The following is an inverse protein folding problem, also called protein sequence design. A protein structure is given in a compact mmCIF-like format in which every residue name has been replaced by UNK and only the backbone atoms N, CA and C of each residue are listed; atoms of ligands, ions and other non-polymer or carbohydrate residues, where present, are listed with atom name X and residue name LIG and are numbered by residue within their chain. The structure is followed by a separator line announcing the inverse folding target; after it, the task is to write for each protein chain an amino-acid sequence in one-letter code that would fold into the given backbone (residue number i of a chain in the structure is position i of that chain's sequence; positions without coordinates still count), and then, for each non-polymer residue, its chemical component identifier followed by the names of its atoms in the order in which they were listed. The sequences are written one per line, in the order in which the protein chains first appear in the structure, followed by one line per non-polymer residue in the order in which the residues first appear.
data_IF_791406844485
#
_entry.id   IF_791406844485
#
_cell.length_a   1.000
_cell.length_b   1.000
_cell.length_c   1.000
_cell.angle_alpha   90.00
_cell.angle_beta   90.00
_cell.angle_gamma   90.00
#
_symmetry.space_group_name_H-M   'P 1'
#
loop_
_entity.id
_entity.type
_entity.pdbx_description
1 polymer ?
#
# COMPACT_ATOMS: atom_id res chain seq x y z
N UNK A 1 -15.81 6.39 4.58
CA UNK A 1 -15.06 5.45 4.25
C UNK A 1 -13.84 5.32 3.05
N UNK A 2 -12.58 5.42 3.37
CA UNK A 2 -11.78 4.90 2.41
C UNK A 2 -11.01 3.73 1.95
N UNK A 3 -11.39 3.37 0.70
CA UNK A 3 -11.14 2.17 0.31
C UNK A 3 -9.63 2.14 -0.65
N UNK A 4 -8.85 1.75 0.31
CA UNK A 4 -7.52 1.77 -0.64
C UNK A 4 -7.63 0.27 -1.53
N UNK A 5 -8.31 0.61 -2.31
CA UNK A 5 -8.36 -1.05 -3.23
C UNK A 5 -6.37 -1.40 -4.00
N UNK A 6 -5.54 -1.32 -3.52
CA UNK A 6 -4.67 -1.56 -3.99
C UNK A 6 -4.66 -3.10 -3.75
N UNK A 7 -3.85 -3.50 -5.19
CA UNK A 7 -4.38 -5.15 -5.42
C UNK A 7 -2.67 -5.37 -5.80
N UNK A 8 -2.30 -6.73 -5.58
CA UNK A 8 -1.06 -7.31 -6.09
C UNK A 8 -1.25 -7.14 -7.65
N UNK A 9 -0.17 -6.81 -8.34
CA UNK A 9 0.11 -6.54 -9.54
C UNK A 9 -0.41 -5.34 -10.41
N UNK A 10 -0.65 -4.37 -9.32
CA UNK A 10 -1.36 -2.76 -9.67
C UNK A 10 0.05 -2.27 -9.97
N UNK A 11 -0.31 -1.35 -11.00
CA UNK A 11 0.79 0.07 -11.13
C UNK A 11 0.44 1.23 -10.30
N UNK A 12 1.77 1.48 -9.31
CA UNK A 12 1.44 2.67 -8.71
C UNK A 12 2.58 3.47 -8.87
N UNK A 13 2.90 4.73 -8.56
CA UNK A 13 3.44 5.78 -8.53
C UNK A 13 3.99 6.41 -7.38
N UNK A 14 5.29 6.99 -6.78
CA UNK A 14 5.03 7.97 -5.67
C UNK A 14 4.45 8.97 -5.56
N UNK A 15 3.76 9.95 -5.13
CA UNK A 15 3.18 10.59 -5.52
C UNK A 15 4.49 11.90 -5.21
N UNK A 16 5.58 12.10 -4.83
CA UNK A 16 6.81 12.44 -5.22
C UNK A 16 7.58 12.51 -6.31
N UNK A 17 7.14 11.89 -7.42
CA UNK A 17 7.05 11.78 -8.35
C UNK A 17 8.82 9.93 -8.23
N UNK A 18 8.99 9.58 -9.68
CA UNK A 18 10.08 8.27 -9.78
C UNK A 18 9.15 7.48 -10.60
N UNK A 19 9.87 6.23 -10.98
CA UNK A 19 9.26 5.14 -12.03
C UNK A 19 8.01 4.90 -11.54
N UNK A 20 7.31 3.93 -12.80
CA UNK A 20 6.23 3.14 -12.60
C UNK A 20 6.63 1.84 -12.08
N UNK A 21 6.16 1.63 -10.31
CA UNK A 21 6.13 0.65 -10.03
C UNK A 21 4.82 -0.52 -9.59
N UNK A 22 5.38 -1.94 -9.66
CA UNK A 22 4.13 -2.70 -9.47
C UNK A 22 3.90 -2.95 -8.31
N UNK A 23 2.91 -3.72 -7.44
CA UNK A 23 2.60 -3.79 -6.38
C UNK A 23 3.22 -5.55 -5.97
N UNK A 24 3.66 -5.76 -5.44
CA UNK A 24 4.17 -7.62 -5.62
C UNK A 24 3.35 -8.29 -3.86
N UNK A 25 3.36 -7.10 -3.28
CA UNK A 25 3.02 -7.72 -2.01
C UNK A 25 2.69 -6.73 -1.00
N UNK A 26 1.47 -7.28 0.26
CA UNK A 26 0.65 -6.09 0.38
C UNK A 26 0.44 -6.72 1.59
N UNK A 27 0.95 -5.76 2.83
CA UNK A 27 1.09 -6.37 4.30
C UNK A 27 -0.35 -5.55 5.06
N UNK A 28 -1.29 -6.12 5.93
CA UNK A 28 -1.71 -5.83 6.31
C UNK A 28 -2.03 -6.15 8.11
N UNK A 29 -2.53 -4.91 8.45
CA UNK A 29 -2.69 -4.88 10.19
C UNK A 29 -4.04 -5.06 10.61
N UNK A 30 -4.35 -5.41 11.64
CA UNK A 30 -5.28 -5.50 12.24
C UNK A 30 -5.60 -5.16 13.80
N UNK A 31 -6.26 -4.59 13.51
CA UNK A 31 -6.82 -3.89 15.16
C UNK A 31 -8.02 -4.31 15.71
N UNK A 32 -7.89 -4.81 16.69
CA UNK A 32 -9.07 -5.19 17.65
C UNK A 32 -9.57 -4.40 18.37
N UNK A 33 -10.94 -3.84 18.16
CA UNK A 33 -11.34 -3.10 19.90
C UNK A 33 -12.10 -3.15 20.42
N UNK A 34 -11.67 -3.36 21.65
CA UNK A 34 -12.58 -4.13 22.77
C UNK A 34 -13.80 -4.00 22.54
N UNK A 35 -15.00 -5.34 23.10
CA UNK A 35 -15.97 -5.01 23.71
C UNK A 35 -16.57 -3.90 24.42
N UNK A 36 -15.68 -3.82 25.61
CA UNK A 36 -16.42 -2.66 26.34
C UNK A 36 -16.64 -1.20 25.55
N UNK A 37 -15.31 -0.95 24.97
CA UNK A 37 -16.01 0.41 23.76
C UNK A 37 -17.56 0.14 22.85
N UNK A 38 -17.49 -0.89 22.79
CA UNK A 38 -18.83 -1.03 22.10
C UNK A 38 -19.18 -2.10 22.41
N UNK A 39 -21.09 -2.63 21.82
CA UNK A 39 -21.30 -3.76 22.67
C UNK A 39 -20.74 -5.08 22.04
N UNK A 40 -19.94 -5.42 21.04
CA UNK A 40 -19.41 -6.36 20.59
C UNK A 40 -17.66 -5.98 20.25
N UNK A 41 -16.82 -7.04 20.51
CA UNK A 41 -15.58 -5.91 19.69
C UNK A 41 -15.68 -6.41 18.22
N UNK A 42 -15.05 -5.49 17.88
CA UNK A 42 -14.79 -4.95 16.32
C UNK A 42 -13.66 -5.46 15.67
N UNK A 43 -13.18 -6.27 14.89
CA UNK A 43 -11.93 -6.66 14.31
C UNK A 43 -11.82 -5.76 12.75
N UNK A 44 -11.32 -4.50 12.74
CA UNK A 44 -10.41 -4.08 11.84
C UNK A 44 -9.23 -4.46 10.81
N UNK A 45 -9.38 -4.44 9.93
CA UNK A 45 -8.11 -4.55 9.34
C UNK A 45 -7.50 -3.59 8.02
N UNK A 46 -6.45 -2.91 7.88
CA UNK A 46 -6.35 -1.86 6.66
C UNK A 46 -4.92 -2.22 6.44
N UNK A 47 -4.48 -1.86 5.33
CA UNK A 47 -3.38 -2.22 4.18
C UNK A 47 -2.33 -1.40 5.19
N UNK A 48 -0.70 -1.75 5.63
CA UNK A 48 -0.04 -1.37 6.61
C UNK A 48 0.84 -0.36 5.35
N UNK A 49 1.61 -1.69 4.54
CA UNK A 49 2.61 -1.34 4.31
C UNK A 49 2.34 -1.94 2.52
N UNK A 50 2.72 -1.19 1.46
CA UNK A 50 2.45 -2.41 0.14
C UNK A 50 3.99 -2.31 -0.33
N UNK A 51 4.36 -3.26 -0.88
CA UNK A 51 5.99 -3.70 -1.37
C UNK A 51 5.73 -3.35 -2.92
N UNK A 52 6.41 -2.65 -2.99
CA UNK A 52 6.04 -1.97 -4.59
C UNK A 52 8.02 -2.32 -5.26
N UNK A 53 7.89 -2.96 -6.84
CA UNK A 53 8.97 -3.40 -7.32
C UNK A 53 9.18 -2.70 -8.45
N UNK A 54 10.38 -2.34 -9.48
CA UNK A 54 10.43 -1.49 -10.19
C UNK A 54 11.74 -1.63 -10.71
N UNK A 55 12.48 -1.50 -11.96
CA UNK A 55 13.47 -1.56 -12.37
C UNK A 55 14.02 -0.01 -13.01
N UNK A 56 15.22 0.13 -12.22
CA UNK A 56 15.90 1.52 -12.15
C UNK A 56 16.54 1.37 -14.23
N UNK A 57 17.22 2.49 -13.95
CA UNK A 57 17.94 3.14 -15.11
C UNK A 57 18.73 2.29 -15.78
N UNK A 58 19.64 1.45 -14.81
CA UNK A 58 20.33 0.20 -15.31
C UNK A 58 19.64 -0.92 -15.20
N UNK A 59 18.66 -0.96 -15.39
CA UNK A 59 17.48 -2.34 -15.16
C UNK A 59 18.10 -3.44 -14.47
N UNK A 60 18.11 -2.94 -13.65
CA UNK A 60 17.96 -3.94 -11.89
C UNK A 60 17.03 -3.17 -11.13
N UNK A 61 16.75 -4.43 -10.92
CA UNK A 61 15.57 -4.73 -9.80
C UNK A 61 15.41 -4.20 -8.64
N UNK A 62 14.33 -3.12 -8.07
CA UNK A 62 14.39 -2.93 -6.91
C UNK A 62 13.24 -3.04 -5.97
N UNK A 63 12.91 -3.49 -5.00
CA UNK A 63 12.05 -3.57 -4.25
C UNK A 63 11.92 -2.54 -2.65
N UNK A 64 11.14 -2.06 -2.25
CA UNK A 64 10.50 -1.41 -1.40
C UNK A 64 8.94 -1.56 -0.68
N UNK A 65 9.06 -0.98 0.60
CA UNK A 65 7.95 -1.03 1.27
C UNK A 65 7.34 0.30 1.45
N UNK A 66 6.44 0.73 1.09
CA UNK A 66 6.27 2.66 1.19
C UNK A 66 4.87 2.32 1.79
N UNK A 67 4.25 3.08 2.31
CA UNK A 67 2.98 3.36 3.40
C UNK A 67 1.73 3.64 1.71
N UNK A 68 0.56 3.33 2.06
CA UNK A 68 -0.28 3.33 1.00
C UNK A 68 -0.67 4.89 0.75
N UNK A 69 0.11 5.70 1.69
CA UNK A 69 -0.56 7.37 1.53
C UNK A 69 0.44 8.26 0.73
N UNK A 70 1.72 6.69 0.55
CA UNK A 70 2.81 8.00 -0.17
C UNK A 70 2.96 7.29 -1.76
N UNK A 71 2.12 6.94 -2.13
CA UNK A 71 1.56 6.06 -3.63
C UNK A 71 0.33 6.56 -3.90
N UNK A 72 0.34 6.63 -5.50
CA UNK A 72 -1.17 6.96 -6.42
C UNK A 72 -0.96 6.03 -7.35
N UNK A 73 -2.42 6.02 -8.20
CA UNK A 73 -2.33 5.29 -9.36
C UNK A 73 -2.34 6.27 -10.29
N UNK A 74 -2.12 7.51 -10.10
CA UNK A 74 -1.71 8.79 -11.29
C UNK A 74 -0.94 9.17 -11.04
N UNK A 75 -0.01 9.19 -11.90
CA UNK A 75 1.34 9.75 -12.68
C UNK A 75 1.55 10.79 -12.42
N UNK A 76 1.97 11.49 -10.92
CA UNK A 76 1.97 12.90 -10.82
C UNK A 76 3.00 13.60 -11.82
N UNK A 77 3.49 13.30 -13.12
CA UNK A 77 4.14 14.15 -14.02
C UNK A 77 3.62 14.28 -15.40
#
# INVERSE_FOLDING_TARGET
MIDYAFKRGDIVYLKSGGPAMTISEIQYCRKEIPGWLYNTSVLTSYIDLLACHWFDKNNHAQCKWFAPCAVTYVDPE
#
